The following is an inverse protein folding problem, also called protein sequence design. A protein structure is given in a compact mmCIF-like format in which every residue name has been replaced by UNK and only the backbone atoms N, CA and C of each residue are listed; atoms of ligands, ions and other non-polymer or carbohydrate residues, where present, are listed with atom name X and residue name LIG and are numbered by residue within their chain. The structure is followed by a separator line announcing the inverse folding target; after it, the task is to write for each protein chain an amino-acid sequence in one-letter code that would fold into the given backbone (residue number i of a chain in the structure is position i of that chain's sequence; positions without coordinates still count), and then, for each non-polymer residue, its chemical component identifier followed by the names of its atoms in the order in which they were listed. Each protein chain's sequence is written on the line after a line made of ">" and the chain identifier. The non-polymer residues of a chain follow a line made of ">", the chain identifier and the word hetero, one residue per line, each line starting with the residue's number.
data_IF_111068401974
#
_entry.id   IF_111068401974
#
_cell.length_a   1.000
_cell.length_b   1.000
_cell.length_c   1.000
_cell.angle_alpha   90.00
_cell.angle_beta   90.00
_cell.angle_gamma   90.00
#
_symmetry.space_group_name_H-M   'P 1'
#
loop_
_entity.id
_entity.type
_entity.pdbx_description
1 polymer ?
#
# COMPACT_ATOMS: atom_id res chain seq x y z
N UNK A 1 -15.95 -2.04 -5.31
CA UNK A 1 -15.01 -0.92 -6.09
C UNK A 1 -14.00 -0.99 -6.15
N UNK A 2 -13.78 0.18 -7.13
CA UNK A 2 -12.16 0.01 -7.53
C UNK A 2 -11.51 1.20 -7.02
N UNK A 3 -10.53 1.13 -6.11
CA UNK A 3 -9.68 2.42 -5.06
C UNK A 3 -8.38 2.44 -5.50
N UNK A 4 -8.17 3.76 -6.03
CA UNK A 4 -6.97 4.22 -6.14
C UNK A 4 -6.08 4.89 -5.17
N UNK A 5 -5.38 4.57 -4.33
CA UNK A 5 -4.51 5.35 -3.77
C UNK A 5 -2.90 5.65 -4.33
N UNK A 6 -2.83 6.42 -4.13
CA UNK A 6 -1.56 7.74 -5.01
C UNK A 6 -0.98 8.26 -3.64
N UNK A 7 0.59 8.05 -3.79
CA UNK A 7 1.82 8.24 -2.59
C UNK A 7 2.86 8.73 -3.75
N UNK A 8 3.59 9.78 -3.04
CA UNK A 8 4.70 10.67 -3.83
C UNK A 8 5.97 10.54 -3.07
N UNK A 9 5.94 10.17 -1.51
CA UNK A 9 6.39 10.28 -0.44
C UNK A 9 7.47 8.89 -1.11
N UNK A 10 9.32 9.41 -1.35
CA UNK A 10 10.43 7.98 -1.22
C UNK A 10 10.62 7.57 -0.01
N UNK A 11 9.54 7.49 1.04
CA UNK A 11 10.05 6.71 2.27
C UNK A 11 8.93 6.09 3.06
N UNK A 12 8.80 5.36 3.43
CA UNK A 12 8.22 5.08 4.70
C UNK A 12 7.56 5.14 5.90
N UNK A 13 6.90 5.89 6.40
CA UNK A 13 6.59 6.24 7.62
C UNK A 13 5.23 6.15 8.21
N UNK A 14 4.43 7.41 9.09
CA UNK A 14 3.22 6.26 9.81
C UNK A 14 2.07 6.41 8.92
N UNK A 15 2.53 7.85 8.23
CA UNK A 15 1.20 7.24 6.77
C UNK A 15 1.05 6.84 5.83
N UNK A 16 2.33 6.36 5.03
CA UNK A 16 1.74 5.07 4.27
C UNK A 16 1.90 3.82 4.99
N UNK A 17 2.48 3.67 5.91
CA UNK A 17 1.96 2.39 6.81
C UNK A 17 0.02 2.07 7.23
N UNK A 18 0.02 3.49 7.55
CA UNK A 18 -1.33 3.47 7.87
C UNK A 18 -2.46 3.26 6.30
N UNK A 19 -1.90 3.74 5.36
CA UNK A 19 -2.47 4.02 3.91
C UNK A 19 -2.44 2.27 3.80
N UNK A 20 -1.43 1.58 4.03
CA UNK A 20 -1.44 -0.03 3.74
C UNK A 20 -2.28 -0.75 4.52
N UNK A 21 -2.42 -0.47 5.63
CA UNK A 21 -3.13 -0.85 6.67
C UNK A 21 -4.55 -0.92 6.26
N UNK A 22 -5.35 0.09 5.61
CA UNK A 22 -6.10 0.15 5.09
C UNK A 22 -6.89 -0.47 3.90
N UNK A 23 -6.08 -0.25 3.11
CA UNK A 23 -5.89 -0.77 1.87
C UNK A 23 -5.71 -2.46 2.00
N UNK A 24 -5.15 -3.07 2.90
CA UNK A 24 -5.57 -4.87 3.19
C UNK A 24 -7.08 -4.52 3.38
N UNK A 25 -7.74 -4.10 4.49
CA UNK A 25 -8.70 -4.37 5.12
C UNK A 25 -9.49 -3.76 3.84
N UNK A 26 -9.65 -3.21 3.30
CA UNK A 26 -10.83 -2.31 2.04
C UNK A 26 -10.53 -4.21 1.13
N UNK A 27 -9.65 -4.33 0.56
CA UNK A 27 -9.48 -5.72 0.13
C UNK A 27 -9.81 -6.71 0.35
N UNK A 28 -9.60 -7.23 1.80
CA UNK A 28 -10.68 -7.77 2.51
C UNK A 28 -12.17 -7.84 2.61
N UNK A 29 -13.12 -6.55 2.44
CA UNK A 29 -14.00 -6.65 1.94
C UNK A 29 -14.72 -7.19 1.12
N UNK A 30 -13.67 -7.02 0.01
CA UNK A 30 -13.70 -7.90 -1.25
C UNK A 30 -13.74 -6.70 -2.38
N UNK A 31 -12.85 -5.42 -1.93
CA UNK A 31 -12.73 -4.41 -3.12
C UNK A 31 -11.36 -4.51 -3.77
N UNK A 32 -11.15 -3.93 -4.99
CA UNK A 32 -9.75 -3.71 -5.44
C UNK A 32 -9.44 -2.75 -5.28
N UNK A 33 -8.22 -2.76 -4.79
CA UNK A 33 -7.65 -1.53 -4.51
C UNK A 33 -5.90 -1.71 -5.15
N UNK A 34 -5.61 -0.40 -5.62
CA UNK A 34 -4.69 0.00 -7.13
C UNK A 34 -3.68 0.58 -5.98
N UNK A 35 -2.36 0.85 -5.83
CA UNK A 35 -1.39 1.90 -5.33
C UNK A 35 -0.27 2.29 -6.46
N UNK A 36 -0.44 3.75 -6.92
CA UNK A 36 0.41 4.50 -7.64
C UNK A 36 1.31 4.95 -6.83
N UNK A 37 2.47 5.14 -7.29
CA UNK A 37 3.43 5.23 -6.66
C UNK A 37 5.02 5.31 -7.15
N UNK A 38 5.89 6.20 -6.89
CA UNK A 38 6.79 7.14 -7.77
C UNK A 38 7.90 5.73 -7.66
N UNK A 39 8.44 5.23 -8.39
CA UNK A 39 8.88 4.09 -9.17
C UNK A 39 10.28 4.08 -7.67
N UNK A 40 10.65 4.59 -6.99
CA UNK A 40 11.91 4.24 -5.95
C UNK A 40 10.84 4.58 -4.72
N UNK A 41 9.98 4.50 -4.67
CA UNK A 41 8.94 4.32 -3.13
C UNK A 41 9.42 3.51 -2.52
N UNK A 42 9.69 3.58 -1.25
CA UNK A 42 9.70 2.48 -0.21
C UNK A 42 8.15 1.98 -0.15
N UNK A 43 7.09 2.84 -0.16
CA UNK A 43 6.04 1.76 0.06
C UNK A 43 5.23 0.67 -1.47
N UNK A 44 6.87 0.30 -2.39
CA UNK A 44 6.50 -0.56 -3.41
C UNK A 44 6.41 -1.89 -2.95
N UNK A 45 5.74 -2.72 -3.55
CA UNK A 45 5.66 -4.17 -2.70
C UNK A 45 6.64 -4.65 -2.90
N UNK A 46 7.62 -4.79 -3.47
CA UNK A 46 9.02 -5.02 -3.94
C UNK A 46 9.55 -4.34 -2.35
N UNK A 47 9.70 -3.58 -1.79
CA UNK A 47 10.02 -3.00 -0.55
C UNK A 47 9.90 -3.23 0.45
N UNK A 48 8.51 -3.23 0.65
CA UNK A 48 7.67 -3.61 1.79
C UNK A 48 8.01 -5.39 2.25
N UNK A 49 8.96 -4.81 3.66
CA UNK A 49 9.02 -6.71 4.04
C UNK A 49 7.58 -7.77 4.04
N UNK A 50 8.46 -9.26 3.89
CA UNK A 50 7.58 -10.17 3.41
C UNK A 50 6.14 -10.54 4.58
N UNK A 51 6.68 -9.99 6.15
CA UNK A 51 5.20 -10.27 7.12
C UNK A 51 4.09 -8.93 6.61
N UNK A 52 4.79 -7.88 6.02
CA UNK A 52 3.10 -6.94 5.78
C UNK A 52 2.81 -7.58 4.20
N UNK A 53 3.64 -7.88 3.32
CA UNK A 53 2.93 -8.66 2.28
C UNK A 53 1.69 -9.92 2.40
N UNK A 54 2.62 -10.66 3.51
CA UNK A 54 1.62 -11.97 3.71
C UNK A 54 0.41 -11.46 3.80
N UNK A 55 0.21 -10.35 4.59
CA UNK A 55 -1.15 -9.41 5.21
C UNK A 55 -1.90 -8.68 3.45
N UNK A 56 -0.99 -8.40 2.81
CA UNK A 56 -1.46 -7.55 1.35
C UNK A 56 -2.40 -8.50 0.54
#
# INVERSE_FOLDING_TARGET
>A
MNILYTESSPNIGGQELQAIAQMCAIRRLGHQVMLACREHSRITPKRIGKSILEKL
#
